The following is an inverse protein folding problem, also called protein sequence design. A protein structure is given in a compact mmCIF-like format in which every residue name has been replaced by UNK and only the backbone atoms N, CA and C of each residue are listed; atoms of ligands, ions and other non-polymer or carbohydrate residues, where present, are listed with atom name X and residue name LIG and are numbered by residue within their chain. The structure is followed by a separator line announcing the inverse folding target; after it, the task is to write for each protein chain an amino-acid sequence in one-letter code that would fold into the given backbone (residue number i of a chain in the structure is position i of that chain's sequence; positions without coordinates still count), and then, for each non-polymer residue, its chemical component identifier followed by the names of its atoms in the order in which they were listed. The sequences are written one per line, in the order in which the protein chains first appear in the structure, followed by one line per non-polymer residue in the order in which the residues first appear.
data_IF_742543493572
#
_entry.id   IF_742543493572
#
_cell.length_a   1.000
_cell.length_b   1.000
_cell.length_c   1.000
_cell.angle_alpha   90.00
_cell.angle_beta   90.00
_cell.angle_gamma   90.00
#
_symmetry.space_group_name_H-M   'P 1'
#
loop_
_entity.id
_entity.type
_entity.pdbx_description
1 polymer ?
#
# COMPACT_ATOMS: atom_id res chain seq x y z
N UNK A 1 5.51 -6.59 -10.20
CA UNK A 1 6.49 -5.99 -11.40
C UNK A 1 6.32 -4.36 -10.82
N UNK A 2 7.59 -3.20 -10.73
CA UNK A 2 7.05 -2.12 -10.68
C UNK A 2 7.20 -1.16 -12.09
N UNK A 3 5.91 -0.51 -12.81
CA UNK A 3 6.37 0.32 -13.87
C UNK A 3 6.17 1.85 -12.89
N UNK A 4 7.32 2.39 -13.09
CA UNK A 4 7.17 4.02 -13.11
C UNK A 4 7.31 4.65 -14.28
N UNK A 5 6.47 5.54 -13.87
CA UNK A 5 5.59 6.42 -15.28
C UNK A 5 5.56 8.18 -14.63
N UNK A 6 6.82 8.85 -15.46
CA UNK A 6 6.46 10.17 -14.71
C UNK A 6 5.81 11.14 -15.41
N UNK A 7 5.07 11.92 -14.75
CA UNK A 7 4.20 13.17 -15.85
C UNK A 7 4.25 14.38 -14.90
N UNK A 8 4.17 15.30 -15.75
CA UNK A 8 4.04 16.94 -15.26
C UNK A 8 2.32 17.03 -15.35
N UNK A 9 1.65 17.77 -14.17
CA UNK A 9 0.40 18.38 -13.93
C UNK A 9 0.50 18.95 -14.97
N UNK A 10 -1.17 18.70 -15.36
CA UNK A 10 -1.37 20.18 -16.74
C UNK A 10 -1.52 21.18 -16.26
N UNK A 11 -1.71 22.39 -16.80
CA UNK A 11 -2.00 23.52 -16.59
C UNK A 11 -3.75 23.92 -15.70
N UNK A 12 -4.18 22.55 -16.09
CA UNK A 12 -5.62 22.79 -15.51
C UNK A 12 -5.70 21.40 -14.46
N UNK A 13 -4.71 21.27 -13.59
CA UNK A 13 -4.66 20.30 -11.80
C UNK A 13 -4.78 18.82 -13.01
N UNK A 14 -4.83 18.44 -13.98
CA UNK A 14 -5.42 17.28 -13.90
C UNK A 14 -3.96 16.18 -14.75
N UNK A 15 -4.19 14.91 -14.24
CA UNK A 15 -3.23 13.92 -14.77
C UNK A 15 -3.74 12.94 -15.50
N UNK A 16 -3.56 12.72 -16.81
CA UNK A 16 -4.06 11.76 -17.59
C UNK A 16 -3.31 10.74 -17.47
N UNK A 17 -3.66 9.26 -16.77
CA UNK A 17 -2.63 7.93 -17.23
C UNK A 17 -2.45 7.65 -18.78
N UNK A 18 -1.63 7.49 -19.12
CA UNK A 18 -1.20 6.94 -20.73
C UNK A 18 -1.85 5.75 -20.88
N UNK A 19 -2.38 5.08 -22.50
CA UNK A 19 -3.48 4.43 -22.57
C UNK A 19 -2.58 2.91 -22.23
N UNK A 20 -1.50 3.00 -23.02
CA UNK A 20 -0.88 1.69 -22.40
C UNK A 20 -0.73 1.56 -20.92
N UNK A 21 -0.72 2.58 -19.89
CA UNK A 21 -0.30 2.25 -18.93
C UNK A 21 -1.47 1.30 -17.86
N UNK A 22 -2.56 2.15 -18.28
CA UNK A 22 -3.88 2.09 -18.32
C UNK A 22 -4.32 0.27 -18.48
N UNK A 23 -4.06 -0.12 -20.16
CA UNK A 23 -4.15 -1.37 -20.36
C UNK A 23 -3.79 -2.14 -19.53
N UNK A 24 -2.22 -2.06 -19.77
CA UNK A 24 -1.21 -2.51 -18.86
C UNK A 24 -1.54 -3.30 -17.24
N UNK A 25 -1.93 -2.06 -16.24
CA UNK A 25 -2.45 -2.19 -15.18
C UNK A 25 -4.01 -2.65 -14.79
N UNK A 26 -4.45 -3.30 -15.96
CA UNK A 26 -6.07 -3.35 -16.39
C UNK A 26 -6.69 -2.49 -15.81
N UNK A 27 -6.58 -1.14 -15.79
CA UNK A 27 -7.72 0.10 -15.99
C UNK A 27 -8.83 0.36 -16.96
N UNK A 28 -10.20 -0.23 -16.67
CA UNK A 28 -10.87 0.10 -17.83
C UNK A 28 -11.65 1.62 -17.73
N UNK A 29 -12.29 1.88 -18.33
CA UNK A 29 -13.52 3.29 -18.31
C UNK A 29 -14.10 3.05 -17.64
N UNK A 30 -15.22 2.49 -17.36
CA UNK A 30 -16.17 1.92 -16.03
C UNK A 30 -15.30 1.33 -14.41
N UNK A 31 -14.50 1.33 -14.71
CA UNK A 31 -13.73 0.61 -13.24
C UNK A 31 -13.58 1.73 -12.59
N UNK A 32 -14.34 1.20 -10.84
CA UNK A 32 -14.76 1.97 -10.13
C UNK A 32 -12.70 1.90 -9.13
N UNK A 33 -12.37 2.86 -9.05
CA UNK A 33 -11.16 3.02 -8.75
C UNK A 33 -11.01 3.67 -7.30
N UNK A 34 -10.39 3.30 -6.64
CA UNK A 34 -9.66 3.84 -5.15
C UNK A 34 -8.62 4.80 -5.36
N UNK A 35 -8.74 6.00 -5.07
CA UNK A 35 -7.72 6.95 -4.54
C UNK A 35 -7.36 7.26 -3.27
N UNK A 36 -6.35 7.27 -2.92
CA UNK A 36 -5.90 7.35 -1.87
C UNK A 36 -4.40 7.87 -1.76
N UNK A 37 -4.36 9.28 -1.28
CA UNK A 37 -2.85 10.48 -1.44
C UNK A 37 -2.65 10.39 0.45
N UNK A 38 -1.68 9.93 0.25
CA UNK A 38 -0.42 10.15 1.80
C UNK A 38 0.94 10.58 1.46
N UNK A 39 1.09 11.46 2.20
CA UNK A 39 2.95 12.03 2.02
C UNK A 39 2.74 12.40 0.60
N UNK A 40 1.74 13.19 -0.56
CA UNK A 40 2.53 13.26 -1.74
C UNK A 40 2.50 12.08 -2.73
N UNK A 41 2.39 10.92 -2.22
CA UNK A 41 2.01 9.82 -2.83
C UNK A 41 0.60 9.56 -3.32
N UNK A 42 -0.06 9.44 -4.40
CA UNK A 42 -1.27 9.19 -4.84
C UNK A 42 -1.13 7.68 -5.10
N UNK A 43 -1.91 6.80 -3.98
CA UNK A 43 -2.01 5.57 -4.96
C UNK A 43 -3.56 4.79 -5.51
N UNK A 44 -4.17 3.93 -6.36
CA UNK A 44 -4.74 3.93 -7.05
C UNK A 44 -4.88 2.79 -7.08
N UNK A 45 -6.13 2.09 -6.36
CA UNK A 45 -6.71 0.98 -6.02
C UNK A 45 -7.77 0.25 -6.98
N UNK A 46 -7.97 -0.43 -7.30
CA UNK A 46 -8.98 -1.21 -8.41
C UNK A 46 -9.74 -2.11 -7.93
N UNK A 47 -11.11 -2.21 -7.59
CA UNK A 47 -11.90 -3.57 -7.44
C UNK A 47 -12.62 -4.39 -8.91
N UNK A 48 -12.68 -5.86 -9.07
CA UNK A 48 -13.34 -6.18 -9.78
C UNK A 48 -14.76 -5.90 -10.37
N UNK A 49 -15.05 -4.96 -11.64
CA UNK A 49 -16.39 -4.52 -11.69
C UNK A 49 -17.36 -5.89 -11.94
N UNK A 50 -16.64 -6.97 -12.06
CA UNK A 50 -18.37 -7.84 -12.09
C UNK A 50 -18.32 -8.34 -10.71
N UNK A 51 -18.20 -7.84 -9.28
CA UNK A 51 -18.22 -7.68 -7.82
C UNK A 51 -19.74 -7.02 -7.99
N UNK A 52 -20.51 -7.79 -7.24
CA UNK A 52 -22.73 -7.19 -7.42
C UNK A 52 -22.17 -5.70 -6.45
N UNK A 53 -20.70 -5.72 -5.70
CA UNK A 53 -20.52 -4.20 -4.86
C UNK A 53 -19.37 -4.16 -4.76
N UNK A 54 -18.55 -3.40 -6.15
CA UNK A 54 -17.32 -2.96 -6.19
C UNK A 54 -16.57 -2.46 -4.94
N UNK A 55 -17.74 -1.61 -4.78
CA UNK A 55 -16.79 -0.73 -3.33
C UNK A 55 -16.92 -1.09 -2.14
N UNK A 56 -17.71 -1.86 -1.89
CA UNK A 56 -17.25 -3.04 0.05
C UNK A 56 -16.40 -3.60 -0.31
N UNK A 57 -15.82 -4.04 -2.29
CA UNK A 57 -14.66 -5.64 -2.09
C UNK A 57 -13.84 -4.02 -1.72
N UNK A 58 -13.45 -3.11 -2.10
CA UNK A 58 -12.09 -2.29 -1.81
C UNK A 58 -12.30 -1.77 -0.22
N UNK A 59 -13.38 -1.61 0.37
CA UNK A 59 -13.24 -1.34 1.97
C UNK A 59 -12.82 -2.38 2.43
N UNK A 60 -13.37 -3.67 1.87
CA UNK A 60 -12.95 -4.72 3.04
C UNK A 60 -11.76 -4.99 2.69
N UNK A 61 -11.19 -4.95 1.46
CA UNK A 61 -9.82 -5.21 1.27
C UNK A 61 -8.64 -4.30 1.38
N UNK A 62 -8.76 -2.85 1.92
CA UNK A 62 -8.27 -1.82 2.74
C UNK A 62 -8.07 -2.21 4.56
N UNK A 63 -9.50 -2.39 5.27
CA UNK A 63 -9.73 -3.06 6.49
C UNK A 63 -8.90 -4.64 6.74
N UNK A 64 -8.76 -5.46 5.93
CA UNK A 64 -7.66 -6.85 5.92
C UNK A 64 -6.44 -5.87 6.28
N UNK A 65 -5.92 -5.22 4.79
CA UNK A 65 -4.79 -4.88 4.64
C UNK A 65 -4.26 -3.77 6.51
N UNK A 66 -4.92 -2.77 7.12
CA UNK A 66 -5.07 -2.45 8.24
C UNK A 66 -4.57 -3.60 9.43
N UNK A 67 -5.76 -4.39 9.39
CA UNK A 67 -5.37 -5.31 10.48
C UNK A 67 -4.28 -6.27 10.37
N UNK A 68 -3.60 -6.72 9.09
CA UNK A 68 -2.63 -7.64 8.77
C UNK A 68 -1.35 -6.45 8.65
N UNK A 69 -1.28 -5.14 8.84
CA UNK A 69 -0.41 -4.05 9.52
C UNK A 69 0.01 -4.05 10.93
N UNK A 70 -1.13 -4.10 11.44
CA UNK A 70 -1.41 -4.05 12.81
C UNK A 70 -0.99 -5.39 13.73
N UNK A 71 -1.29 -6.48 12.70
CA UNK A 71 -0.83 -7.34 13.53
C UNK A 71 0.74 -7.56 13.28
N UNK A 72 1.21 -7.55 12.13
CA UNK A 72 2.77 -7.49 11.98
C UNK A 72 3.60 -6.17 13.10
N UNK A 73 2.83 -5.19 13.18
CA UNK A 73 3.61 -4.00 14.13
C UNK A 73 3.30 -4.60 16.15
N UNK A 74 2.25 -5.68 16.00
CA UNK A 74 2.61 -6.14 17.04
C UNK A 74 3.41 -7.42 17.19
N UNK A 75 3.59 -8.03 16.27
CA UNK A 75 4.45 -8.77 16.29
C UNK A 75 5.64 -8.49 16.29
N UNK A 76 6.29 -7.37 15.32
CA UNK A 76 7.77 -6.78 16.11
C UNK A 76 7.50 -6.04 17.49
N UNK A 77 6.59 -5.30 17.64
CA UNK A 77 6.88 -5.30 19.41
C UNK A 77 6.91 -6.39 20.42
N UNK A 78 6.54 -7.54 20.01
CA UNK A 78 6.32 -8.22 21.10
C UNK A 78 7.88 -8.74 20.89
N UNK A 79 8.50 -9.26 19.85
CA UNK A 79 9.66 -9.99 19.15
C UNK A 79 10.53 -8.63 19.84
N UNK A 80 10.71 -7.54 19.76
CA UNK A 80 11.84 -6.33 20.64
C UNK A 80 11.84 -6.86 21.84
N UNK A 81 10.23 -6.65 22.49
CA UNK A 81 10.18 -6.71 24.10
C UNK A 81 10.86 -8.24 24.26
N UNK A 82 10.96 -9.38 23.92
CA UNK A 82 11.48 -10.70 24.30
C UNK A 82 13.13 -9.97 23.74
N UNK A 83 13.99 -9.35 22.46
CA UNK A 83 15.28 -9.51 22.89
C UNK A 83 15.49 -8.35 23.92
N UNK A 84 15.16 -7.66 24.39
CA UNK A 84 15.36 -7.22 25.42
C UNK A 84 15.29 -7.77 27.04
N UNK A 85 14.37 -8.12 27.18
CA UNK A 85 14.22 -9.04 28.43
C UNK A 85 15.39 -10.43 28.32
N UNK A 86 15.87 -10.34 26.87
CA UNK A 86 17.07 -11.30 26.70
C UNK A 86 18.68 -11.02 27.00
N UNK A 87 18.40 -9.99 27.09
CA UNK A 87 19.69 -8.69 27.68
C UNK A 87 20.32 -8.72 26.21
N UNK A 88 19.83 -7.92 24.97
CA UNK A 88 20.68 -8.23 23.81
C UNK A 88 20.58 -6.51 23.42
N UNK A 89 22.13 -6.31 22.72
CA UNK A 89 22.24 -4.63 22.27
C UNK A 89 21.51 -4.39 21.50
N UNK A 90 21.55 -2.65 21.44
CA UNK A 90 20.40 -2.10 21.37
C UNK A 90 20.68 -2.57 19.95
N UNK A 91 21.77 -2.57 19.09
CA UNK A 91 22.63 -2.44 18.00
C UNK A 91 21.61 -4.03 17.44
N UNK A 92 21.81 -4.92 17.86
CA UNK A 92 21.23 -6.62 17.21
C UNK A 92 19.62 -5.97 17.62
N UNK A 93 19.13 -5.38 18.61
CA UNK A 93 17.61 -5.04 18.54
C UNK A 93 17.24 -4.12 17.09
N UNK A 94 18.14 -3.09 16.42
CA UNK A 94 17.94 -2.47 15.59
C UNK A 94 18.01 -3.19 14.56
N UNK A 95 18.31 -3.91 14.13
CA UNK A 95 19.45 -4.67 13.17
C UNK A 95 17.78 -5.64 12.90
N UNK A 96 17.34 -6.34 13.93
CA UNK A 96 15.86 -7.05 13.66
C UNK A 96 14.96 -5.94 13.17
N UNK A 97 14.50 -4.91 13.94
CA UNK A 97 13.75 -3.63 13.47
C UNK A 97 13.77 -3.18 11.80
N UNK A 98 15.30 -3.52 11.61
CA UNK A 98 15.35 -2.83 10.41
C UNK A 98 14.91 -3.73 8.82
N UNK A 99 15.72 -5.28 8.89
CA UNK A 99 14.78 -6.09 8.64
C UNK A 99 13.53 -6.33 8.28
N UNK A 100 12.82 -6.12 9.42
CA UNK A 100 11.20 -5.77 9.20
C UNK A 100 10.90 -4.52 8.09
N UNK A 101 11.61 -3.58 8.16
CA UNK A 101 10.94 -2.24 7.33
C UNK A 101 11.77 -2.44 5.89
N UNK A 102 12.78 -3.40 5.91
CA UNK A 102 13.73 -3.44 4.95
C UNK A 102 13.90 -4.68 3.54
#
# INVERSE_FOLDING_TARGET
MTINCFKTVSAKGSIYLPVALRKFVGIHEEDVVQITGRGGIILINKAEVTAENPVEVLQEDIQKEKENAEKEKDQIKNRIKQLLSEGKSLDEVLDEVLRFLF
#
